data_IF_400343611039
#
_entry.id   IF_400343611039
#
_cell.length_a   1.000
_cell.length_b   1.000
_cell.length_c   1.000
_cell.angle_alpha   90.00
_cell.angle_beta   90.00
_cell.angle_gamma   90.00
#
_symmetry.space_group_name_H-M   'P 1'
#
loop_
_entity.id
_entity.type
_entity.pdbx_description
1 polymer ?
#
# COMPACT_ATOMS: atom_id res chain seq x y z
N UNK A 1 7.12 4.99 11.66
CA UNK A 1 5.74 4.37 12.17
C UNK A 1 4.30 4.74 12.38
N UNK A 2 4.94 5.91 13.77
CA UNK A 2 3.47 6.54 13.57
C UNK A 2 2.34 6.90 12.41
N UNK A 3 3.12 7.98 11.54
CA UNK A 3 2.66 8.34 10.16
C UNK A 3 1.59 7.05 9.19
N UNK A 4 2.58 5.48 8.95
CA UNK A 4 1.94 4.87 8.96
C UNK A 4 0.38 4.54 9.60
N UNK A 5 0.28 4.49 10.82
CA UNK A 5 -0.49 4.67 11.62
C UNK A 5 -1.57 5.49 11.44
N UNK A 6 -1.76 6.63 11.50
CA UNK A 6 -2.61 7.65 11.44
C UNK A 6 -2.90 7.49 9.73
N UNK A 7 -2.14 7.38 9.03
CA UNK A 7 -2.51 7.23 7.52
C UNK A 7 -3.23 6.38 7.58
N UNK A 8 -3.36 4.93 8.01
CA UNK A 8 -4.96 3.97 8.17
C UNK A 8 -5.15 4.18 8.42
N UNK A 9 -5.56 4.85 9.53
CA UNK A 9 -6.59 5.42 10.60
C UNK A 9 -7.39 6.54 9.82
N UNK A 10 -6.63 7.26 9.14
CA UNK A 10 -7.42 8.52 8.18
C UNK A 10 -8.22 7.68 6.88
N UNK A 11 -7.41 6.91 6.42
CA UNK A 11 -8.13 6.22 4.89
C UNK A 11 -9.21 5.55 5.56
N UNK A 12 -9.50 4.45 6.72
CA UNK A 12 -10.96 4.25 7.44
C UNK A 12 -11.65 4.71 7.55
N UNK A 13 -11.40 6.06 8.50
CA UNK A 13 -12.61 7.07 8.28
C UNK A 13 -12.81 7.62 7.10
N UNK A 14 -11.97 8.01 5.99
CA UNK A 14 -12.70 8.05 4.71
C UNK A 14 -13.16 6.90 4.11
N UNK A 15 -13.51 5.93 4.23
CA UNK A 15 -13.81 4.93 3.57
C UNK A 15 -13.01 4.19 2.76
N UNK A 16 -12.08 4.25 2.98
CA UNK A 16 -11.09 3.91 1.83
C UNK A 16 -10.63 2.52 2.45
N UNK A 17 -10.30 1.45 1.35
CA UNK A 17 -9.81 0.64 1.60
C UNK A 17 -8.01 -0.16 1.85
N UNK A 18 -6.99 -0.23 2.99
CA UNK A 18 -5.83 -0.51 2.79
C UNK A 18 -5.67 -1.98 2.04
N UNK A 19 -4.36 -1.54 1.20
CA UNK A 19 -4.61 -3.00 0.99
C UNK A 19 -2.48 -2.94 0.83
N UNK A 20 -2.13 -3.89 1.35
CA UNK A 20 -0.46 -4.24 1.26
C UNK A 20 -0.43 -5.78 1.27
N UNK A 21 1.08 -5.88 1.90
CA UNK A 21 1.96 -7.27 2.21
C UNK A 21 2.11 -7.85 2.85
N UNK A 22 1.57 -7.22 4.53
CA UNK A 22 2.09 -7.54 5.53
C UNK A 22 2.93 -8.08 6.06
N UNK A 23 3.81 -6.85 5.62
CA UNK A 23 5.17 -6.59 5.59
C UNK A 23 5.52 -6.22 7.14
N UNK A 24 6.54 -6.31 7.61
CA UNK A 24 7.05 -5.88 8.88
C UNK A 24 7.49 -4.20 8.99
N UNK A 25 6.68 -3.28 9.51
CA UNK A 25 6.94 -2.03 9.50
C UNK A 25 5.60 -1.32 9.49
N UNK A 26 6.16 0.09 7.99
CA UNK A 26 5.08 0.46 7.58
C UNK A 26 3.53 -0.44 7.09
N UNK A 27 3.72 -1.59 6.52
CA UNK A 27 2.27 -2.38 6.22
C UNK A 27 1.83 -2.96 7.58
N UNK A 28 2.52 -3.30 8.49
CA UNK A 28 1.62 -3.40 9.92
C UNK A 28 1.09 -2.40 10.41
N UNK A 29 1.40 -0.78 10.12
CA UNK A 29 1.24 0.17 11.27
C UNK A 29 0.18 0.68 10.36
N UNK A 30 0.17 0.74 9.06
CA UNK A 30 -1.23 1.07 8.09
C UNK A 30 -2.34 0.12 8.10
N UNK A 31 -2.10 -0.95 8.70
CA UNK A 31 -3.35 -2.02 8.80
C UNK A 31 -4.06 -2.19 10.01
N UNK A 32 -2.95 -1.77 11.13
CA UNK A 32 -3.39 -1.91 12.44
C UNK A 32 -3.93 0.06 12.73
N UNK A 33 -3.63 0.60 12.24
CA UNK A 33 -4.23 2.25 11.82
C UNK A 33 -6.20 2.15 11.63
N UNK A 34 -6.02 1.15 10.73
CA UNK A 34 -7.39 1.30 9.73
C UNK A 34 -7.81 0.29 10.33
N UNK A 35 -7.77 -0.90 10.81
CA UNK A 35 -8.52 -1.89 11.54
C UNK A 35 -9.11 -1.46 13.11
N UNK A 36 -8.16 -0.52 13.88
CA UNK A 36 -8.61 -0.44 14.94
C UNK A 36 -9.52 0.92 14.82
N UNK A 37 -10.12 1.45 13.17
CA UNK A 37 -10.96 2.34 13.17
C UNK A 37 -11.84 2.23 12.47
N UNK A 38 -12.04 0.77 12.22
CA UNK A 38 -13.08 0.02 11.65
C UNK A 38 -13.05 0.21 9.87
N UNK A 39 -12.09 0.34 9.33
CA UNK A 39 -11.76 0.65 7.74
C UNK A 39 -11.46 -1.12 7.79
N UNK A 40 -11.63 -1.50 6.03
CA UNK A 40 -11.16 -2.74 5.67
C UNK A 40 -9.78 -2.48 5.33
N UNK A 41 -9.22 -3.54 5.06
CA UNK A 41 -8.13 -4.17 4.89
C UNK A 41 -7.87 -5.31 3.99
N UNK A 42 -7.16 -5.72 2.99
CA UNK A 42 -6.83 -6.34 1.79
C UNK A 42 -5.75 -6.78 2.36
N UNK A 43 -4.92 -8.05 2.40
CA UNK A 43 -3.88 -8.65 2.47
C UNK A 43 -3.51 -9.31 1.31
N UNK A 44 -2.84 -9.23 0.49
CA UNK A 44 -1.74 -9.91 -0.95
C UNK A 44 -0.47 -10.61 -0.01
N UNK A 45 -0.42 -12.07 -0.02
CA UNK A 45 0.27 -12.82 0.51
C UNK A 45 1.25 -13.61 -1.23
N UNK A 46 2.66 -13.14 -0.84
CA UNK A 46 3.73 -14.14 -1.74
C UNK A 46 3.79 -15.56 -1.45
N UNK A 47 2.72 -16.10 -0.77
CA UNK A 47 2.44 -17.65 -0.56
C UNK A 47 1.20 -17.94 -0.84
N UNK A 48 0.95 -19.69 -0.17
CA UNK A 48 0.20 -20.18 0.21
C UNK A 48 -0.44 -18.97 0.98
N UNK A 49 -2.10 -19.06 1.79
CA UNK A 49 -2.45 -18.20 2.35
C UNK A 49 -2.30 -19.68 4.04
N UNK A 50 -2.00 -21.12 3.62
CA UNK A 50 -1.89 -21.36 5.10
C UNK A 50 -0.66 -20.73 5.37
N UNK A 51 0.13 -19.95 4.64
CA UNK A 51 1.56 -19.97 5.21
C UNK A 51 1.35 -18.21 5.35
N UNK A 52 1.49 -18.08 6.36
CA UNK A 52 1.48 -16.04 6.31
C UNK A 52 2.38 -15.98 7.19
N UNK A 53 3.19 -14.71 6.41
CA UNK A 53 4.36 -13.95 6.47
C UNK A 53 4.21 -12.79 6.74
N UNK A 54 4.74 -11.97 7.60
CA UNK A 54 5.78 -12.96 8.42
C UNK A 54 5.05 -13.79 9.85
N UNK A 55 5.45 -14.35 10.12
CA UNK A 55 4.72 -15.20 11.55
C UNK A 55 4.37 -14.27 12.52
N UNK A 56 5.50 -13.23 12.75
CA UNK A 56 4.74 -12.36 13.43
C UNK A 56 3.54 -11.59 13.28
N UNK A 57 3.10 -11.39 12.00
CA UNK A 57 1.96 -10.66 11.68
C UNK A 57 0.63 -11.66 12.01
N UNK A 58 0.76 -12.87 12.15
CA UNK A 58 -0.40 -13.53 11.96
C UNK A 58 -1.66 -13.61 12.79
N UNK A 59 -1.17 -12.80 14.01
CA UNK A 59 -2.80 -12.43 14.54
C UNK A 59 -3.24 -11.03 14.03
N UNK A 60 -2.94 -10.24 13.39
CA UNK A 60 -2.86 -9.21 12.42
C UNK A 60 -3.25 -9.51 11.07
N UNK A 61 -2.83 -10.70 10.66
CA UNK A 61 -3.81 -11.74 9.39
C UNK A 61 -5.30 -12.33 10.00
N UNK A 62 -5.25 -12.45 10.85
CA UNK A 62 -6.60 -13.07 11.50
C UNK A 62 -7.82 -12.45 11.60
N UNK A 63 -7.41 -10.99 12.18
CA UNK A 63 -8.30 -10.03 12.02
C UNK A 63 -8.51 -9.40 10.31
N UNK A 64 -7.87 -9.43 9.55
CA UNK A 64 -8.08 -9.50 8.37
C UNK A 64 -8.99 -10.22 7.26
N UNK A 65 -10.55 -10.06 7.42
CA UNK A 65 -11.35 -11.28 6.42
C UNK A 65 -10.72 -11.30 5.25
N UNK A 66 -9.90 -9.83 4.29
CA UNK A 66 -9.79 -10.62 3.20
C UNK A 66 -8.14 -10.60 2.77
N UNK A 67 -7.90 -11.91 2.94
CA UNK A 67 -6.59 -12.19 2.66
C UNK A 67 -6.59 -13.43 1.45
N UNK A 68 -5.71 -12.78 0.26
CA UNK A 68 -5.34 -13.07 -1.24
C UNK A 68 -4.01 -13.39 -1.59
N UNK A 69 -3.61 -13.95 -2.60
CA UNK A 69 -2.89 -14.31 -3.03
C UNK A 69 -3.25 -14.97 -4.23
N UNK A 70 -2.19 -15.04 -5.66
CA UNK A 70 -1.84 -15.94 -6.76
C UNK A 70 -1.50 -17.40 -6.71
N UNK A 71 -1.39 -18.02 -5.15
CA UNK A 71 -0.19 -19.01 -4.92
C UNK A 71 -1.73 -19.87 -4.31
N UNK A 72 -2.13 -21.32 -4.69
CA UNK A 72 -2.50 -22.16 -3.87
C UNK A 72 -2.06 -22.72 -2.56
N UNK A 73 -2.90 -22.51 -2.11
CA UNK A 73 -2.77 -23.92 -0.42
C UNK A 73 -1.45 -24.62 -0.57
N UNK A 74 -0.69 -24.78 0.43
CA UNK A 74 1.00 -25.37 0.48
C UNK A 74 2.06 -24.72 -0.64
N UNK A 75 1.79 -23.61 -1.34
CA UNK A 75 2.91 -22.97 -1.78
C UNK A 75 3.89 -22.53 -0.79
N UNK A 76 5.44 -23.19 -0.89
CA UNK A 76 6.04 -22.47 -0.22
C UNK A 76 6.13 -21.24 -0.32
N UNK A 77 7.25 -20.44 0.47
CA UNK A 77 7.61 -18.85 -0.25
C UNK A 77 8.96 -18.68 -0.67
N UNK A 78 9.33 -18.12 -1.58
CA UNK A 78 10.18 -17.87 -2.22
C UNK A 78 10.64 -16.02 -2.38
N UNK A 79 11.53 -15.44 -2.60
CA UNK A 79 11.95 -14.61 -2.88
C UNK A 79 11.36 -13.66 -3.91
N UNK A 80 11.18 -14.72 -5.17
CA UNK A 80 10.71 -14.16 -6.14
C UNK A 80 8.95 -13.68 -6.38
N UNK A 81 8.79 -14.48 -5.22
CA UNK A 81 6.98 -14.17 -5.11
C UNK A 81 7.21 -12.83 -4.79
N UNK A 82 7.35 -12.23 -4.01
CA UNK A 82 7.42 -11.14 -3.00
C UNK A 82 7.03 -9.78 -4.55
N UNK A 83 8.29 -9.93 -5.29
CA UNK A 83 8.41 -8.83 -6.36
C UNK A 83 7.23 -9.23 -7.21
N UNK A 84 6.76 -10.32 -7.75
CA UNK A 84 5.48 -10.63 -8.70
C UNK A 84 4.37 -10.13 -7.96
N UNK A 85 4.22 -10.54 -6.58
CA UNK A 85 3.02 -10.56 -5.48
C UNK A 85 2.94 -8.85 -5.71
N UNK A 86 3.96 -7.63 -5.77
CA UNK A 86 3.72 -6.28 -6.04
C UNK A 86 2.82 -5.98 -6.95
N UNK A 87 3.17 -6.56 -8.03
CA UNK A 87 2.24 -5.87 -9.23
C UNK A 87 0.87 -6.16 -8.91
N UNK A 88 0.25 -7.05 -7.98
CA UNK A 88 -0.84 -7.32 -7.78
C UNK A 88 -0.95 -6.31 -6.39
N UNK A 89 -0.56 -5.89 -5.46
CA UNK A 89 -0.58 -4.37 -4.85
C UNK A 89 -1.23 -3.60 -5.36
N UNK A 90 -0.48 -2.84 -6.57
CA UNK A 90 -0.88 -1.54 -7.42
C UNK A 90 -1.98 -1.87 -8.50
N UNK A 91 -2.23 -3.15 -8.40
CA UNK A 91 -2.88 -3.24 -9.72
C UNK A 91 -4.46 -3.30 -9.26
N UNK A 92 -4.88 -3.97 -8.31
CA UNK A 92 -6.13 -3.57 -7.02
C UNK A 92 -6.10 -2.98 -6.71
N UNK A 93 -5.12 -1.31 -6.86
CA UNK A 93 -5.46 -0.46 -6.01
C UNK A 93 -5.71 0.60 -6.97
N UNK A 94 -6.50 2.20 -7.02
CA UNK A 94 -6.29 3.32 -7.41
C UNK A 94 -5.29 4.00 -7.34
N UNK A 95 -4.74 4.09 -5.85
CA UNK A 95 -3.14 4.63 -5.96
C UNK A 95 -2.55 3.83 -4.94
N UNK A 96 -1.02 4.43 -5.31
CA UNK A 96 0.05 3.58 -4.37
C UNK A 96 0.37 5.13 -3.27
N UNK A 97 0.33 4.61 -1.90
CA UNK A 97 1.20 5.39 -0.69
C UNK A 97 2.43 4.92 -0.79
N UNK A 98 3.26 5.74 -0.88
CA UNK A 98 4.86 5.57 -0.29
C UNK A 98 4.55 6.12 1.34
N UNK A 99 4.63 5.29 2.60
CA UNK A 99 5.17 6.21 3.91
C UNK A 99 6.41 6.31 3.90
N UNK A 100 7.38 5.49 3.79
CA UNK A 100 8.67 4.80 3.90
C UNK A 100 9.09 3.91 3.35
N UNK A 101 10.45 4.23 2.61
CA UNK A 101 11.15 3.26 1.75
C UNK A 101 12.55 3.96 1.26
N UNK A 102 13.39 2.89 1.82
CA UNK A 102 14.67 3.06 1.05
C UNK A 102 14.53 2.73 -0.04
N UNK A 103 15.47 2.82 -0.87
CA UNK A 103 15.90 2.64 -2.47
C UNK A 103 15.58 1.33 -2.77
N UNK A 104 16.37 0.65 -2.24
CA UNK A 104 16.53 -0.96 -2.41
C UNK A 104 15.38 -1.68 -1.82
N UNK A 105 14.73 -1.02 -1.15
CA UNK A 105 12.95 -1.79 -0.76
C UNK A 105 12.35 -2.34 -1.43
N UNK A 106 11.23 -3.55 -1.09
CA UNK A 106 10.52 -3.79 -2.04
C UNK A 106 9.24 -3.11 -2.33
N UNK A 107 9.36 -2.13 -1.20
CA UNK A 107 8.25 -0.74 -1.42
C UNK A 107 8.42 -0.52 -3.24
N UNK A 108 9.89 -0.35 -3.79
CA UNK A 108 9.56 0.63 -4.82
C UNK A 108 10.04 -0.44 -6.01
N UNK A 109 9.45 -1.90 -6.14
CA UNK A 109 9.17 -2.32 -6.80
C UNK A 109 7.32 -2.81 -6.65
N UNK A 110 6.84 -2.26 -6.04
CA UNK A 110 5.38 -1.59 -6.00
C UNK A 110 5.37 -0.49 -6.37
N UNK A 111 5.88 0.84 -6.08
CA UNK A 111 6.50 2.21 -7.38
C UNK A 111 6.49 2.01 -8.78
N UNK A 112 7.67 1.16 -8.93
CA UNK A 112 7.47 0.81 -10.53
C UNK A 112 6.31 -0.24 -11.15
N UNK A 113 5.74 -1.22 -10.90
CA UNK A 113 4.35 -1.83 -11.11
C UNK A 113 2.95 -0.79 -10.88
N UNK A 114 3.28 0.44 -10.24
CA UNK A 114 2.12 1.23 -10.09
C UNK A 114 2.26 2.46 -11.36
N UNK A 115 3.98 2.95 -11.89
CA UNK A 115 4.17 3.59 -13.05
C UNK A 115 3.60 2.76 -14.34
N UNK A 116 4.00 0.98 -14.40
CA UNK A 116 3.63 0.88 -15.38
C UNK A 116 1.82 0.01 -15.57
N UNK A 117 1.41 0.71 -14.33
CA UNK A 117 -0.09 0.62 -14.46
C UNK A 117 -0.69 2.01 -14.82
N UNK A 118 0.40 2.87 -14.41
CA UNK A 118 -0.39 4.57 -14.82
C UNK A 118 -1.55 4.42 -13.36
N UNK A 119 -1.30 4.24 -12.38
CA UNK A 119 -1.79 4.36 -10.88
C UNK A 119 -0.76 5.82 -10.63
N UNK A 120 -2.03 6.57 -9.91
CA UNK A 120 -1.49 7.70 -9.32
C UNK A 120 -0.93 7.23 -8.01
N UNK A 121 0.37 7.76 -7.74
CA UNK A 121 1.34 7.48 -6.73
C UNK A 121 1.13 9.12 -5.83
N UNK A 122 1.34 8.55 -4.86
CA UNK A 122 2.08 9.32 -3.31
C UNK A 122 2.77 8.93 -2.51
N UNK A 123 4.29 9.71 -2.16
CA UNK A 123 5.00 9.66 -0.68
C UNK A 123 4.99 10.82 -0.10
N UNK A 124 5.27 10.57 1.30
CA UNK A 124 5.37 11.31 2.33
C UNK A 124 7.07 12.05 2.25
N UNK A 125 7.13 13.16 2.24
CA UNK A 125 8.57 13.83 2.34
C UNK A 125 9.46 13.31 2.92
N UNK A 126 10.26 12.86 2.38
CA UNK A 126 11.90 12.65 3.31
C UNK A 126 11.99 13.23 4.57
N UNK A 127 11.33 14.32 4.95
CA UNK A 127 12.11 15.10 6.28
C UNK A 127 10.52 14.51 7.35
N UNK A 128 10.00 13.80 6.66
CA UNK A 128 9.17 13.37 7.77
C UNK A 128 9.34 11.77 8.49
N UNK A 129 10.18 10.89 7.61
CA UNK A 129 10.31 9.65 7.89
C UNK A 129 11.69 9.79 7.90
N UNK A 130 11.90 8.60 8.52
CA UNK A 130 13.39 7.86 8.93
C UNK A 130 14.27 7.17 8.14
N UNK A 131 14.20 6.24 7.20
CA UNK A 131 14.34 5.25 5.87
C UNK A 131 14.17 6.01 4.97
N UNK A 132 14.26 6.93 4.45
CA UNK A 132 13.90 8.10 3.75
C UNK A 132 14.45 8.23 1.95
N UNK A 133 15.41 6.78 1.61
CA UNK A 133 16.24 7.30 0.37
C UNK A 133 15.44 7.15 -0.79
N UNK A 134 14.49 6.38 -0.71
CA UNK A 134 13.18 6.00 -1.25
C UNK A 134 12.23 7.27 -1.87
N UNK A 135 12.00 7.40 -0.84
CA UNK A 135 11.42 9.13 -0.31
C UNK A 135 11.80 9.81 -1.35
N UNK A 136 13.04 10.36 -0.95
CA UNK A 136 13.94 11.43 -1.49
C UNK A 136 14.39 11.31 -2.79
N UNK A 137 14.85 10.06 -3.53
CA UNK A 137 14.20 9.36 -5.04
C UNK A 137 12.94 9.90 -5.40
N UNK A 138 12.23 9.90 -4.95
CA UNK A 138 9.94 10.15 -5.83
C UNK A 138 10.28 11.45 -5.64
N UNK A 139 10.90 12.10 -4.64
CA UNK A 139 10.80 13.70 -4.75
C UNK A 139 10.95 14.24 -5.79
N UNK A 140 11.82 13.66 -6.90
CA UNK A 140 12.53 14.20 -7.44
C UNK A 140 11.77 13.72 -9.08
N UNK A 141 10.90 12.84 -8.61
CA UNK A 141 9.90 12.29 -10.17
C UNK A 141 8.32 13.67 -10.14
N UNK A 142 8.40 13.92 -11.08
CA UNK A 142 7.02 15.13 -11.08
C UNK A 142 5.73 14.60 -11.20
N UNK A 143 5.64 12.88 -11.35
CA UNK A 143 4.69 12.28 -11.39
C UNK A 143 3.84 11.69 -10.21
N UNK A 144 4.81 11.95 -9.26
CA UNK A 144 4.44 11.78 -7.45
C UNK A 144 4.36 12.69 -6.97
N UNK A 145 2.82 12.75 -6.64
CA UNK A 145 2.39 13.68 -5.46
C UNK A 145 3.42 13.48 -4.00
N UNK A 146 3.62 14.59 -3.61
CA UNK A 146 4.74 14.67 -2.06
C UNK A 146 3.74 15.30 -1.14
N UNK A 147 4.28 14.11 -0.19
CA UNK A 147 2.50 15.24 1.20
C UNK A 147 3.69 15.49 2.17
N UNK A 148 3.06 16.21 2.93
CA UNK A 148 3.89 16.98 4.26
C UNK A 148 3.44 17.17 4.68
N UNK A 149 1.68 17.23 4.87
CA UNK A 149 0.62 17.39 5.93
C UNK A 149 -0.33 16.65 5.55
N UNK A 150 -1.88 16.56 6.22
CA UNK A 150 -2.81 15.84 5.82
C UNK A 150 -3.43 16.38 5.37
N UNK A 151 -3.61 17.52 4.84
CA UNK A 151 -3.97 18.46 3.89
C UNK A 151 -3.98 17.91 2.09
N UNK A 152 -2.59 17.60 2.28
CA UNK A 152 -2.44 17.18 1.12
C UNK A 152 -2.45 15.48 0.41
N UNK A 153 -2.66 15.31 1.70
CA UNK A 153 -3.18 13.54 1.68
C UNK A 153 -4.84 13.67 1.17
N UNK A 154 -5.58 14.06 1.65
CA UNK A 154 -6.77 14.99 1.50
C UNK A 154 -7.18 15.02 0.11
N UNK A 155 -6.14 15.93 -0.39
CA UNK A 155 -6.50 16.56 -1.94
C UNK A 155 -6.15 14.85 -2.87
N UNK A 156 -4.92 14.14 -2.64
CA UNK A 156 -4.07 13.17 -2.76
C UNK A 156 -5.55 12.47 -3.38
N UNK A 157 -6.71 12.19 -2.77
CA UNK A 157 -7.67 11.01 -2.25
C UNK A 157 -8.63 11.19 -3.22
N UNK A 158 -8.66 13.13 -2.99
CA UNK A 158 -9.98 13.35 -3.99
C UNK A 158 -9.93 13.86 -5.54
N UNK A 159 -7.91 13.92 -5.74
CA UNK A 159 -7.95 13.48 -6.93
C UNK A 159 -8.19 12.28 -7.98
N UNK A 160 -7.95 10.99 -6.89
CA UNK A 160 -8.19 9.85 -6.94
C UNK A 160 -9.74 9.30 -7.61
N UNK A 161 -10.54 9.87 -6.49
CA UNK A 161 -12.09 9.50 -6.58
C UNK A 161 -12.68 10.31 -7.41
N UNK A 162 -12.19 11.67 -7.81
CA UNK A 162 -12.80 12.46 -9.04
C UNK A 162 -12.33 11.55 -10.76
N UNK A 163 -11.71 10.79 -10.50
CA UNK A 163 -10.90 10.25 -12.15
C UNK A 163 -11.58 8.73 -11.96
N UNK A 164 -12.18 8.35 -11.47
CA UNK A 164 -13.08 7.12 -10.78
C UNK A 164 -14.44 7.44 -11.59
N UNK A 165 -15.28 8.51 -11.24
CA UNK A 165 -16.44 8.95 -12.08
C UNK A 165 -16.76 9.07 -12.98
N UNK A 166 -15.54 9.28 -14.51
CA UNK A 166 -15.10 10.10 -15.23
C UNK A 166 -15.07 8.48 -15.72
N UNK A 167 -14.44 7.94 -15.61
CA UNK A 167 -14.05 6.32 -15.96
C UNK A 167 -15.05 5.18 -16.22
N UNK A 168 -16.08 5.51 -15.29
CA UNK A 168 -17.82 4.50 -16.07
C UNK A 168 -18.58 5.60 -16.51
N UNK A 169 -18.11 6.25 -17.29
CA UNK A 169 -19.10 6.72 -18.58
C UNK A 169 -18.51 6.69 -20.19
N UNK A 170 -17.57 5.40 -19.75
CA UNK A 170 -16.92 5.60 -21.33
C UNK A 170 -16.77 3.83 -21.67
N UNK A 171 -17.57 3.25 -21.12
CA UNK A 171 -17.75 1.65 -21.62
C UNK A 171 -18.78 1.54 -22.18
N UNK A 172 -19.00 1.60 -23.21
CA UNK A 172 -19.93 0.85 -24.25
C UNK A 172 -18.66 0.80 -25.58
#
# INVERSE_FOLDING_TARGET
MRIAYETGAFLAKNNINVVNGLALGCDTEALRGALDNGGRCIVLLPCGLDNIQPKSNRSLADRIVQNGGEYNVGTPLNKYQYVKRDRLQSGICQGVLVVEAEMNSGTMHTVKYAEEQFKRIACYSHRLVKFSSGNEYLEQNKNVNILSDRQQLEEFIQNINSELTYTQLTLF
#
